data_IF_230549605858
#
_entry.id   IF_230549605858
#
_cell.length_a   1.000
_cell.length_b   1.000
_cell.length_c   1.000
_cell.angle_alpha   90.00
_cell.angle_beta   90.00
_cell.angle_gamma   90.00
#
_symmetry.space_group_name_H-M   'P 1'
#
loop_
_entity.id
_entity.type
_entity.pdbx_description
1 polymer ?
#
# COMPACT_ATOMS: atom_id res chain seq x y z
N UNK A 1 29.32 -6.97 -12.75
CA UNK A 1 28.87 -5.60 -11.83
C UNK A 1 27.51 -5.35 -12.32
N UNK A 2 26.49 -5.84 -11.71
CA UNK A 2 24.93 -5.29 -12.40
C UNK A 2 24.60 -3.90 -12.33
N UNK A 3 25.23 -3.51 -13.81
CA UNK A 3 24.83 -1.90 -14.27
C UNK A 3 23.20 -1.66 -13.69
N UNK A 4 22.50 -2.43 -14.18
CA UNK A 4 20.93 -2.70 -13.99
C UNK A 4 20.20 -2.07 -12.71
N UNK A 5 21.05 -2.82 -11.45
CA UNK A 5 20.66 -2.39 -9.96
C UNK A 5 21.23 -1.36 -9.21
N UNK A 6 22.65 -1.15 -10.00
CA UNK A 6 23.17 0.44 -9.55
C UNK A 6 21.88 1.72 -10.05
N UNK A 7 22.15 0.75 -11.49
CA UNK A 7 21.03 2.11 -11.75
C UNK A 7 19.25 2.72 -11.05
N UNK A 8 18.70 1.11 -10.68
CA UNK A 8 17.78 1.27 -10.01
C UNK A 8 17.66 2.06 -8.63
N UNK A 9 18.91 2.14 -7.91
CA UNK A 9 19.47 2.66 -6.68
C UNK A 9 19.52 4.10 -6.46
N UNK A 10 19.83 4.71 -7.66
CA UNK A 10 20.40 6.27 -8.08
C UNK A 10 19.32 6.98 -8.37
N UNK A 11 17.90 6.42 -8.83
CA UNK A 11 16.97 7.06 -9.27
C UNK A 11 16.16 7.81 -8.19
N UNK A 12 16.02 8.83 -8.18
CA UNK A 12 15.43 9.72 -7.21
C UNK A 12 13.64 9.86 -7.49
N UNK A 13 12.91 9.54 -6.35
CA UNK A 13 11.30 9.87 -6.69
C UNK A 13 11.17 11.30 -6.52
N UNK A 14 10.89 12.05 -7.80
CA UNK A 14 10.75 13.52 -8.29
C UNK A 14 9.78 14.14 -6.68
N UNK A 15 8.50 13.30 -6.61
CA UNK A 15 7.52 13.53 -5.67
C UNK A 15 7.46 12.20 -4.63
N UNK A 16 8.19 12.46 -3.25
CA UNK A 16 7.79 11.45 -2.40
C UNK A 16 6.77 11.47 -1.71
N UNK A 17 5.89 10.45 -1.71
CA UNK A 17 4.54 10.18 -0.96
C UNK A 17 4.71 10.40 0.50
N UNK A 18 3.86 11.80 1.14
CA UNK A 18 3.50 12.40 2.04
C UNK A 18 3.56 11.41 3.07
N UNK A 19 4.56 11.48 4.20
CA UNK A 19 5.24 10.23 5.25
C UNK A 19 3.47 10.03 6.21
N UNK A 20 2.90 11.00 5.74
CA UNK A 20 1.31 11.20 6.83
C UNK A 20 0.46 10.38 5.99
N UNK A 21 0.58 10.43 4.44
CA UNK A 21 -0.49 9.37 3.91
C UNK A 21 -0.45 8.15 3.92
N UNK A 22 1.36 7.79 3.91
CA UNK A 22 2.06 6.63 3.90
C UNK A 22 1.71 6.05 5.30
N UNK A 23 2.00 6.67 6.46
CA UNK A 23 1.64 6.01 7.13
C UNK A 23 0.23 5.88 7.80
N UNK A 24 -0.83 6.74 7.59
CA UNK A 24 -2.35 6.47 7.69
C UNK A 24 -2.87 5.09 7.12
N UNK A 25 -2.69 5.20 5.37
CA UNK A 25 -3.15 3.74 4.65
C UNK A 25 -2.19 2.50 4.97
N UNK A 26 -0.84 2.66 5.69
CA UNK A 26 -0.07 1.40 6.59
C UNK A 26 -1.02 0.43 7.32
N UNK A 27 -1.55 2.06 8.52
CA UNK A 27 -1.75 1.67 9.27
C UNK A 27 -3.36 1.18 9.33
N UNK A 28 -3.92 1.75 8.41
CA UNK A 28 -5.79 1.01 8.15
C UNK A 28 -5.43 -0.61 7.18
N UNK A 29 -4.59 -0.72 6.45
CA UNK A 29 -3.88 -1.82 6.24
C UNK A 29 -4.00 -3.19 7.20
N UNK A 30 -2.95 -2.89 8.21
CA UNK A 30 -2.31 -3.71 9.53
C UNK A 30 -3.61 -3.89 9.96
N UNK A 31 -4.45 -2.85 10.22
CA UNK A 31 -5.49 -3.15 11.16
C UNK A 31 -6.26 -4.07 10.26
N UNK A 32 -7.11 -3.53 9.01
CA UNK A 32 -7.66 -4.94 8.88
C UNK A 32 -7.30 -5.95 8.63
N UNK A 33 -5.75 -6.47 8.56
CA UNK A 33 -5.67 -7.83 9.00
C UNK A 33 -5.51 -8.19 10.23
N UNK A 34 -5.28 -7.49 11.20
CA UNK A 34 -5.61 -7.67 12.47
C UNK A 34 -6.72 -8.14 13.40
N UNK A 35 -7.74 -7.73 12.75
CA UNK A 35 -8.83 -7.39 12.90
C UNK A 35 -9.87 -9.00 12.69
N UNK A 36 -9.04 -9.57 11.28
CA UNK A 36 -9.47 -10.67 10.88
C UNK A 36 -9.15 -12.03 11.42
N UNK A 37 -8.09 -11.28 12.43
CA UNK A 37 -7.69 -12.59 13.14
C UNK A 37 -7.75 -12.92 14.81
N UNK A 38 -9.08 -11.75 14.87
CA UNK A 38 -9.28 -11.62 16.14
C UNK A 38 -10.65 -11.71 16.64
N UNK A 39 -10.52 -12.85 16.34
CA UNK A 39 -12.05 -13.69 16.10
C UNK A 39 -12.55 -14.33 17.55
N UNK A 40 -11.75 -14.38 18.54
CA UNK A 40 -11.94 -14.13 19.85
C UNK A 40 -12.43 -12.57 20.75
N UNK A 41 -12.62 -11.98 19.93
CA UNK A 41 -12.91 -10.73 20.04
C UNK A 41 -14.01 -10.07 19.82
N UNK A 42 -14.49 -10.38 18.40
CA UNK A 42 -15.16 -9.88 17.40
C UNK A 42 -15.59 -11.25 15.73
N UNK A 43 -17.10 -10.40 16.06
CA UNK A 43 -17.88 -11.72 15.39
C UNK A 43 -17.25 -11.63 13.97
N UNK A 44 -17.39 -12.67 13.43
CA UNK A 44 -16.63 -12.83 11.75
C UNK A 44 -17.14 -11.53 10.95
N UNK A 45 -18.46 -11.78 11.03
CA UNK A 45 -19.13 -10.84 10.09
C UNK A 45 -18.70 -9.29 10.05
N UNK A 46 -19.16 -8.92 11.39
CA UNK A 46 -18.19 -7.38 12.26
C UNK A 46 -17.16 -7.27 11.96
N UNK A 47 -15.80 -8.06 11.68
CA UNK A 47 -14.51 -7.92 11.38
C UNK A 47 -14.17 -8.42 9.86
N UNK A 48 -14.86 -8.66 8.93
CA UNK A 48 -15.09 -8.51 8.05
C UNK A 48 -15.26 -7.37 7.64
N UNK A 49 -16.37 -6.86 7.74
CA UNK A 49 -17.16 -5.41 7.48
C UNK A 49 -15.93 -4.29 7.72
N UNK A 50 -15.10 -4.40 9.13
CA UNK A 50 -14.22 -3.38 9.69
C UNK A 50 -12.89 -3.42 8.51
N UNK A 51 -12.57 -4.72 8.44
CA UNK A 51 -11.61 -4.78 7.43
C UNK A 51 -11.68 -4.39 6.20
N UNK A 52 -12.59 -4.19 5.57
CA UNK A 52 -13.43 -3.75 4.20
C UNK A 52 -13.31 -2.34 4.36
N UNK A 53 -13.98 -2.43 5.20
CA UNK A 53 -13.83 -0.66 5.65
C UNK A 53 -12.84 0.28 5.81
N UNK A 54 -11.78 -0.56 6.65
CA UNK A 54 -10.22 0.00 6.67
C UNK A 54 -9.81 -0.01 5.56
N UNK A 55 -9.62 -1.17 4.48
CA UNK A 55 -9.21 -1.15 3.17
C UNK A 55 -9.89 -0.28 1.90
N UNK A 56 -11.25 0.11 2.05
CA UNK A 56 -11.19 1.35 1.23
C UNK A 56 -10.81 2.71 1.55
N UNK A 57 -10.70 3.19 3.29
CA UNK A 57 -10.41 4.20 3.82
C UNK A 57 -8.80 4.42 3.51
N UNK A 58 -7.73 3.19 3.22
CA UNK A 58 -6.48 3.07 3.12
C UNK A 58 -6.45 3.65 1.55
N UNK A 59 -7.34 3.02 0.69
CA UNK A 59 -7.31 3.68 -0.96
C UNK A 59 -7.67 5.16 -0.59
N UNK A 60 -9.33 5.44 0.15
CA UNK A 60 -9.40 6.47 -0.47
C UNK A 60 -8.09 7.71 0.15
N UNK A 61 -7.79 7.73 1.45
CA UNK A 61 -6.64 8.39 1.73
C UNK A 61 -5.65 8.89 0.85
N UNK A 62 -5.20 7.65 -0.32
CA UNK A 62 -4.44 7.99 -1.01
C UNK A 62 -4.85 8.53 -2.17
N UNK A 63 -6.17 8.70 -2.42
CA UNK A 63 -6.65 8.78 -3.53
C UNK A 63 -7.27 10.28 -3.37
N UNK A 64 -7.53 10.85 -2.21
CA UNK A 64 -8.14 12.10 -1.73
C UNK A 64 -7.19 13.46 -1.69
N UNK A 65 -6.22 13.04 -1.02
CA UNK A 65 -4.85 13.62 -0.69
C UNK A 65 -4.34 14.43 -1.61
N UNK A 66 -4.00 15.87 -1.70
CA UNK A 66 -4.10 16.97 -2.94
C UNK A 66 -2.67 16.53 -3.40
N UNK A 67 -1.82 15.65 -3.02
CA UNK A 67 -0.53 15.23 -3.54
C UNK A 67 -0.64 14.55 -5.13
N UNK A 68 -1.88 13.96 -4.88
CA UNK A 68 -2.21 13.05 -6.34
C UNK A 68 -2.74 13.79 -7.56
N UNK A 69 -3.15 15.20 -7.18
CA UNK A 69 -2.88 16.50 -8.22
C UNK A 69 -1.53 16.47 -8.72
N UNK A 70 -0.91 16.99 -7.87
CA UNK A 70 0.81 17.25 -8.17
C UNK A 70 1.24 15.75 -8.60
N UNK A 71 1.06 14.54 -8.69
CA UNK A 71 1.66 13.72 -9.43
C UNK A 71 0.99 13.40 -10.79
N UNK A 72 -0.28 13.98 -11.07
CA UNK A 72 -0.98 14.01 -12.19
C UNK A 72 -0.19 15.02 -13.28
N UNK A 73 -0.27 16.31 -12.98
CA UNK A 73 0.54 17.69 -13.07
C UNK A 73 1.82 17.19 -13.79
N UNK A 74 3.10 16.26 -13.00
CA UNK A 74 3.99 15.58 -13.43
C UNK A 74 4.17 14.87 -14.78
N UNK A 75 2.98 13.85 -14.12
CA UNK A 75 3.03 13.07 -15.34
C UNK A 75 2.63 13.48 -16.57
N UNK A 76 1.57 14.72 -16.78
CA UNK A 76 1.29 15.22 -18.01
C UNK A 76 2.28 16.07 -18.33
N UNK A 77 3.09 16.53 -17.47
CA UNK A 77 4.43 17.58 -18.26
C UNK A 77 5.25 16.63 -18.90
N UNK A 78 5.40 14.92 -18.50
CA UNK A 78 6.59 14.58 -18.79
C UNK A 78 5.64 13.52 -19.72
N UNK A 79 4.78 13.70 -20.64
CA UNK A 79 4.18 12.68 -21.26
C UNK A 79 4.04 10.75 -20.79
N UNK A 80 4.12 10.74 -19.56
CA UNK A 80 3.60 9.17 -18.64
C UNK A 80 2.68 9.06 -18.24
N UNK A 81 2.11 8.30 -18.73
CA UNK A 81 0.99 6.83 -18.25
C UNK A 81 0.39 6.94 -16.95
N UNK A 82 -0.56 7.32 -16.24
CA UNK A 82 -0.75 7.25 -14.64
C UNK A 82 -1.29 6.17 -14.33
N UNK A 83 -1.27 5.19 -15.98
CA UNK A 83 -2.29 4.07 -15.06
C UNK A 83 -1.55 3.10 -14.61
N UNK A 84 -2.92 2.25 -13.60
CA UNK A 84 -1.92 1.48 -13.13
C UNK A 84 -1.56 0.00 -13.93
N UNK A 85 -0.04 -0.40 -13.25
CA UNK A 85 0.82 -1.59 -13.95
C UNK A 85 0.27 -2.86 -13.56
N UNK A 86 1.00 -3.88 -13.77
CA UNK A 86 0.59 -4.57 -13.67
C UNK A 86 1.55 -5.34 -11.89
N UNK A 87 2.51 -4.73 -12.20
CA UNK A 87 3.90 -4.72 -10.96
C UNK A 87 2.98 -4.03 -9.71
N UNK A 88 2.14 -3.15 -10.63
CA UNK A 88 1.14 -1.82 -8.97
C UNK A 88 0.03 -3.01 -8.39
N UNK A 89 -0.37 -3.95 -9.30
CA UNK A 89 -1.77 -4.67 -8.87
C UNK A 89 -1.09 -6.27 -8.13
N UNK A 90 -0.68 -6.20 -8.06
CA UNK A 90 0.36 -7.40 -7.75
C UNK A 90 0.66 -7.31 -5.99
N UNK A 91 1.05 -6.54 -5.07
CA UNK A 91 1.24 -5.95 -4.07
C UNK A 91 -0.71 -5.91 -3.17
N UNK A 92 -1.81 -5.69 -4.05
CA UNK A 92 -2.98 -5.91 -4.10
C UNK A 92 -3.38 -7.30 -3.73
N UNK A 93 -2.67 -8.12 -4.62
CA UNK A 93 -3.21 -9.21 -4.81
C UNK A 93 -2.70 -9.78 -3.86
N UNK A 94 -1.76 -9.93 -3.24
CA UNK A 94 -0.86 -10.55 -2.35
C UNK A 94 -1.44 -10.19 -1.25
N UNK A 95 -1.95 -8.82 -0.94
CA UNK A 95 -2.50 -8.51 0.38
C UNK A 95 -4.19 -8.66 0.59
N UNK A 96 -4.76 -9.18 -0.66
CA UNK A 96 -6.15 -9.78 -0.74
C UNK A 96 -6.04 -11.30 -0.34
N UNK A 97 -5.36 -12.01 -0.85
CA UNK A 97 -5.00 -13.13 -0.63
C UNK A 97 -4.38 -13.58 0.83
N UNK A 98 -3.69 -12.88 1.69
CA UNK A 98 -3.42 -12.64 3.12
C UNK A 98 -4.96 -12.22 3.41
N UNK A 99 -5.43 -11.49 3.29
CA UNK A 99 -6.54 -11.48 4.43
C UNK A 99 -7.68 -12.54 4.02
N UNK A 100 -7.88 -12.70 2.68
CA UNK A 100 -8.87 -14.31 2.82
C UNK A 100 -8.17 -15.10 3.61
N UNK A 101 -6.72 -15.51 3.31
CA UNK A 101 -6.02 -16.89 4.87
C UNK A 101 -6.51 -16.08 6.09
N UNK A 102 -6.01 -15.25 6.28
CA UNK A 102 -6.28 -14.82 7.96
C UNK A 102 -7.40 -15.23 8.41
N UNK A 103 -8.48 -15.20 7.97
CA UNK A 103 -10.30 -15.46 8.26
C UNK A 103 -9.92 -16.70 8.83
N UNK A 104 -9.09 -18.00 8.64
CA UNK A 104 -9.36 -19.19 8.72
C UNK A 104 -8.44 -19.37 10.14
N UNK A 105 -7.60 -18.14 10.53
CA UNK A 105 -6.23 -18.01 11.52
C UNK A 105 -7.77 -17.65 12.81
N UNK A 106 -7.71 -18.04 14.27
CA UNK A 106 -8.04 -17.75 15.34
C UNK A 106 -6.97 -17.39 15.78
N UNK A 107 -6.48 -16.04 16.30
CA UNK A 107 -5.30 -16.05 17.45
C UNK A 107 -5.49 -15.09 18.16
N UNK A 108 -4.74 -15.44 19.53
CA UNK A 108 -5.10 -14.53 20.70
C UNK A 108 -4.70 -13.09 20.43
N UNK A 109 -4.99 -11.82 21.16
CA UNK A 109 -4.87 -10.78 20.73
C UNK A 109 -3.51 -10.22 20.07
N UNK A 110 -2.82 -10.97 21.67
CA UNK A 110 -1.07 -10.33 21.00
C UNK A 110 -0.71 -11.02 19.52
N UNK A 111 -1.45 -12.01 19.04
CA UNK A 111 -1.25 -12.59 17.78
C UNK A 111 -1.66 -11.92 16.63
N UNK A 112 -3.09 -11.47 17.27
CA UNK A 112 -3.56 -10.63 15.82
C UNK A 112 -3.17 -8.88 15.82
N UNK A 113 -2.18 -8.68 17.09
CA UNK A 113 -0.95 -7.45 17.12
C UNK A 113 -0.32 -7.54 15.88
N UNK A 114 0.27 -8.75 15.95
CA UNK A 114 1.59 -9.26 15.76
C UNK A 114 1.71 -9.53 13.68
N UNK A 115 0.71 -9.95 13.41
CA UNK A 115 -0.37 -10.03 11.93
C UNK A 115 -0.32 -8.65 11.82
N UNK A 116 -1.24 -7.54 12.41
CA UNK A 116 -1.07 -6.03 11.73
C UNK A 116 -0.07 -5.56 12.10
N UNK A 117 0.97 -5.74 12.42
CA UNK A 117 1.90 -4.83 13.04
C UNK A 117 2.88 -5.32 11.69
N UNK A 118 3.35 -6.63 11.33
CA UNK A 118 3.68 -7.25 9.78
C UNK A 118 2.95 -6.36 8.65
N UNK A 119 1.65 -6.75 8.47
CA UNK A 119 0.80 -5.91 7.72
C UNK A 119 1.48 -4.37 7.27
N UNK A 120 1.09 -3.53 8.53
CA UNK A 120 1.54 -2.50 8.63
C UNK A 120 2.49 -2.35 8.20
N UNK A 121 4.33 -2.97 8.71
CA UNK A 121 5.46 -2.80 7.65
C UNK A 121 5.38 -2.96 6.35
N UNK A 122 5.29 -4.02 5.85
CA UNK A 122 5.10 -4.36 4.79
C UNK A 122 4.25 -3.56 3.62
N UNK A 123 3.11 -2.96 4.17
CA UNK A 123 2.46 -2.08 3.26
C UNK A 123 3.12 -0.52 3.46
N UNK A 124 3.98 -0.10 4.64
CA UNK A 124 4.56 1.27 4.70
C UNK A 124 5.99 0.77 3.66
N UNK A 125 6.41 -0.16 3.48
CA UNK A 125 7.44 -0.21 2.50
C UNK A 125 7.17 -0.48 1.17
N UNK A 126 5.77 -1.10 0.93
CA UNK A 126 5.49 -0.94 -0.55
C UNK A 126 4.47 0.11 -0.91
N UNK A 127 4.43 0.67 0.15
CA UNK A 127 3.37 1.72 -0.74
C UNK A 127 3.87 2.94 -1.58
N UNK A 128 4.76 3.46 -1.37
CA UNK A 128 5.40 4.16 -2.70
C UNK A 128 4.97 3.35 -3.96
N UNK A 129 5.64 1.57 -4.25
CA UNK A 129 4.95 0.77 -5.62
C UNK A 129 4.01 1.44 -6.08
N UNK A 130 3.09 0.82 -4.77
CA UNK A 130 1.28 1.20 -4.78
C UNK A 130 0.98 2.54 -5.66
N UNK A 131 0.90 3.06 -4.67
CA UNK A 131 0.66 4.74 -5.33
C UNK A 131 1.08 5.33 -6.60
N UNK A 132 2.71 4.71 -7.14
CA UNK A 132 2.55 4.88 -7.97
C UNK A 132 3.59 6.22 -8.37
N UNK A 133 4.24 6.82 -7.07
CA UNK A 133 4.96 8.12 -6.64
C UNK A 133 6.73 7.05 -7.63
N UNK A 134 6.39 6.09 -7.05
CA UNK A 134 8.05 5.66 -8.09
C UNK A 134 8.18 4.96 -9.26
N UNK A 135 6.94 5.48 -10.00
CA UNK A 135 6.95 5.27 -11.55
C UNK A 135 7.58 6.42 -11.68
N UNK A 136 7.26 7.78 -11.39
CA UNK A 136 7.97 8.56 -11.61
C UNK A 136 9.65 9.22 -12.29
N UNK A 137 10.01 8.41 -11.42
CA UNK A 137 11.54 8.23 -11.14
C UNK A 137 12.30 7.54 -12.52
N UNK A 138 11.41 6.84 -13.73
CA UNK A 138 11.46 6.42 -14.65
C UNK A 138 11.37 7.54 -15.65
N UNK A 139 10.56 8.46 -15.54
CA UNK A 139 10.46 9.68 -16.51
C UNK A 139 11.43 10.58 -17.12
N UNK A 140 12.36 10.04 -15.92
CA UNK A 140 13.79 11.23 -15.69
C UNK A 140 14.53 10.53 -16.98
N UNK A 141 14.30 9.29 -17.65
CA UNK A 141 15.17 8.67 -18.08
C UNK A 141 14.94 8.47 -20.02
N UNK A 142 14.11 9.35 -20.28
CA UNK A 142 13.37 9.34 -21.47
C UNK A 142 13.68 10.72 -22.18
N UNK A 143 14.18 11.60 -21.44
CA UNK A 143 14.99 12.44 -21.72
C UNK A 143 16.52 12.59 -21.79
#
# INVERSE_FOLDING_TARGET
>A
MNTALTDFRARRTPIPTPVAVRLAGSALVGLSLAILTATELIALPVAVLIAVISAAAAVACTLIHPYRRRLRDYAQRHNVTMAPNIGQIFPLMIWWLAAMLLVLLSLPLWGSLLVGLVGFALAFLLYPHVDGSRKLAYAEALE
#
